data_IF_238700913103
#
_entry.id   IF_238700913103
#
_cell.length_a   1.000
_cell.length_b   1.000
_cell.length_c   1.000
_cell.angle_alpha   90.00
_cell.angle_beta   90.00
_cell.angle_gamma   90.00
#
_symmetry.space_group_name_H-M   'P 1'
#
loop_
_entity.id
_entity.type
_entity.pdbx_description
1 polymer ?
#
# COMPACT_ATOMS: atom_id res chain seq x y z
N UNK A 1 -19.00 -0.65 -0.52
CA UNK A 1 -18.90 0.91 -1.10
C UNK A 1 -19.27 1.90 -2.17
N UNK A 2 -20.30 2.41 -2.52
CA UNK A 2 -20.21 2.95 -4.33
C UNK A 2 -19.45 3.68 -4.28
N UNK A 3 -18.79 4.24 -4.95
CA UNK A 3 -17.40 4.96 -4.74
C UNK A 3 -18.28 6.29 -6.43
N UNK A 4 -18.08 7.19 -6.10
CA UNK A 4 -18.63 8.19 -6.88
C UNK A 4 -17.26 7.96 -8.50
N UNK A 5 -18.21 8.16 -9.43
CA UNK A 5 -17.33 7.75 -10.80
C UNK A 5 -16.93 9.23 -11.01
N UNK A 6 -16.86 10.28 -10.34
CA UNK A 6 -15.64 11.35 -10.55
C UNK A 6 -14.22 11.11 -9.84
N UNK A 7 -13.99 9.60 -8.71
CA UNK A 7 -13.02 9.66 -8.37
C UNK A 7 -12.82 8.25 -8.83
N UNK A 8 -12.85 7.62 -9.93
CA UNK A 8 -12.68 6.54 -10.80
C UNK A 8 -10.74 6.34 -11.34
N UNK A 9 -10.53 8.05 -11.54
CA UNK A 9 -9.06 8.13 -11.51
C UNK A 9 -7.95 8.18 -10.93
N UNK A 10 -8.54 8.62 -9.39
CA UNK A 10 -8.00 8.76 -8.75
C UNK A 10 -7.99 7.55 -7.34
N UNK A 11 -9.29 6.85 -7.42
CA UNK A 11 -9.32 5.79 -6.26
C UNK A 11 -8.65 4.27 -6.00
N UNK A 12 -8.50 4.03 -5.36
CA UNK A 12 -8.17 2.21 -5.42
C UNK A 12 -9.04 1.65 -6.28
N UNK A 13 -8.28 0.29 -7.29
CA UNK A 13 -9.04 -0.99 -7.31
C UNK A 13 -10.06 -1.10 -7.05
N UNK A 14 -11.29 -1.84 -7.40
CA UNK A 14 -12.64 -2.71 -6.45
C UNK A 14 -11.84 -3.80 -6.96
N UNK A 15 -12.38 -4.89 -5.94
CA UNK A 15 -11.78 -6.71 -6.50
C UNK A 15 -12.72 -6.55 -7.82
N UNK A 16 -13.44 -6.38 -8.62
CA UNK A 16 -13.91 -6.70 -10.26
C UNK A 16 -12.98 -6.02 -10.78
N UNK A 17 -12.72 -4.66 -10.49
CA UNK A 17 -11.87 -4.70 -12.02
C UNK A 17 -10.29 -5.13 -11.56
N UNK A 18 -9.79 -5.81 -10.55
CA UNK A 18 -8.47 -6.08 -10.08
C UNK A 18 -8.14 -7.24 -11.40
N UNK A 19 -9.28 -8.07 -11.73
CA UNK A 19 -8.84 -9.31 -12.50
C UNK A 19 -8.09 -8.57 -14.14
N UNK A 20 -8.95 -7.69 -14.47
CA UNK A 20 -7.87 -7.12 -15.94
C UNK A 20 -7.18 -6.24 -15.29
N UNK A 21 -6.83 -5.55 -14.53
CA UNK A 21 -6.28 -4.56 -14.36
C UNK A 21 -4.58 -5.66 -14.23
N UNK A 22 -4.80 -6.50 -13.61
CA UNK A 22 -3.50 -7.76 -13.42
C UNK A 22 -2.90 -8.11 -14.94
N UNK A 23 -3.74 -8.37 -15.85
CA UNK A 23 -3.34 -8.72 -17.02
C UNK A 23 -2.95 -7.59 -17.69
N UNK A 24 -3.18 -6.22 -17.56
CA UNK A 24 -2.92 -4.90 -18.64
C UNK A 24 -1.43 -5.07 -17.56
N UNK A 25 -0.94 -4.93 -16.32
CA UNK A 25 -0.02 -5.01 -15.30
C UNK A 25 1.16 -5.96 -15.86
N UNK A 26 0.59 -7.89 -16.16
CA UNK A 26 1.35 -8.83 -16.38
C UNK A 26 1.85 -8.89 -18.00
N UNK A 27 0.86 -7.95 -18.66
CA UNK A 27 1.60 -7.52 -20.31
C UNK A 27 2.47 -6.26 -20.62
N UNK A 28 2.36 -5.72 -19.33
CA UNK A 28 3.31 -4.45 -19.54
C UNK A 28 4.91 -5.02 -19.57
N UNK A 29 5.79 -4.97 -20.24
CA UNK A 29 6.97 -5.01 -20.18
C UNK A 29 8.30 -4.34 -19.71
N UNK A 30 8.34 -3.25 -19.11
CA UNK A 30 8.55 -2.92 -18.03
C UNK A 30 8.12 -2.65 -17.01
N UNK A 31 7.05 -3.34 -16.26
CA UNK A 31 6.89 -3.87 -14.91
C UNK A 31 7.15 -5.04 -15.01
N UNK A 32 7.44 -6.48 -16.01
CA UNK A 32 8.02 -7.30 -16.30
C UNK A 32 9.26 -7.33 -15.96
N UNK A 33 10.37 -6.44 -16.63
CA UNK A 33 11.77 -6.26 -16.53
C UNK A 33 12.18 -6.06 -15.18
N UNK A 34 11.09 -4.73 -14.24
CA UNK A 34 11.51 -4.29 -12.98
C UNK A 34 11.31 -5.34 -12.22
N UNK A 35 10.12 -6.51 -12.19
CA UNK A 35 9.93 -7.40 -11.15
C UNK A 35 11.28 -8.71 -11.30
N UNK A 36 11.12 -9.11 -12.50
CA UNK A 36 12.61 -10.03 -12.86
C UNK A 36 14.07 -9.17 -12.23
N UNK A 37 14.52 -8.34 -12.13
CA UNK A 37 15.35 -7.10 -11.60
C UNK A 37 15.66 -7.63 -9.95
N UNK A 38 14.13 -7.18 -9.31
CA UNK A 38 13.69 -7.16 -8.09
C UNK A 38 13.65 -8.90 -7.68
N UNK A 39 13.04 -9.33 -8.47
CA UNK A 39 12.57 -10.95 -8.03
C UNK A 39 13.44 -11.33 -8.61
N UNK A 40 15.24 -11.72 -8.57
CA UNK A 40 15.36 -12.90 -10.10
C UNK A 40 15.11 -14.34 -9.86
N UNK A 41 15.29 -14.59 -8.99
CA UNK A 41 14.72 -16.15 -8.39
C UNK A 41 13.37 -16.05 -8.73
N UNK A 42 12.75 -15.36 -8.86
CA UNK A 42 10.94 -16.37 -9.25
C UNK A 42 10.37 -16.05 -10.88
N UNK A 43 9.72 -16.80 -11.11
CA UNK A 43 9.41 -17.31 -12.33
C UNK A 43 8.81 -15.71 -12.77
N UNK A 44 8.88 -15.30 -13.39
CA UNK A 44 7.23 -14.02 -13.85
C UNK A 44 6.34 -15.10 -14.09
N UNK A 45 5.93 -15.64 -14.79
CA UNK A 45 4.74 -16.52 -15.04
C UNK A 45 4.22 -17.52 -13.80
N UNK A 46 4.95 -17.49 -12.57
CA UNK A 46 4.65 -17.74 -11.27
C UNK A 46 4.02 -16.66 -10.49
N UNK A 47 4.74 -15.34 -11.03
CA UNK A 47 4.03 -14.48 -10.01
C UNK A 47 3.03 -14.03 -10.48
N UNK A 48 2.53 -14.03 -12.02
CA UNK A 48 1.75 -13.81 -12.65
C UNK A 48 0.05 -14.42 -12.45
N UNK A 49 1.06 -16.06 -12.05
CA UNK A 49 -0.38 -16.58 -11.49
C UNK A 49 -1.05 -16.54 -10.39
N UNK A 50 0.01 -15.87 -9.35
CA UNK A 50 -0.08 -15.49 -7.79
C UNK A 50 -0.83 -14.18 -8.19
N UNK A 51 -0.93 -13.09 -8.89
CA UNK A 51 -1.91 -12.03 -9.39
C UNK A 51 -3.40 -12.30 -9.35
N UNK A 52 -2.81 -13.44 -10.47
CA UNK A 52 -4.74 -13.49 -10.32
C UNK A 52 -5.16 -14.58 -9.66
N UNK A 53 -4.74 -15.25 -8.84
CA UNK A 53 -5.41 -15.97 -6.92
C UNK A 53 -5.72 -14.57 -6.72
N UNK A 54 -5.12 -13.84 -6.43
CA UNK A 54 -5.56 -12.43 -5.16
C UNK A 54 -7.45 -12.11 -5.71
N UNK A 55 -8.24 -12.28 -5.06
CA UNK A 55 -9.74 -11.66 -5.65
C UNK A 55 -9.76 -10.53 -4.88
N UNK A 56 -8.77 -10.17 -3.88
CA UNK A 56 -8.60 -8.42 -3.11
C UNK A 56 -7.58 -8.14 -3.01
N UNK A 57 -7.78 -6.68 -2.88
CA UNK A 57 -6.53 -5.84 -2.36
C UNK A 57 -5.87 -6.53 -1.46
N UNK A 58 -6.50 -6.90 -0.35
CA UNK A 58 -5.63 -7.65 0.81
C UNK A 58 -4.89 -8.39 0.69
N UNK A 59 -5.11 -9.42 -0.13
CA UNK A 59 -5.29 -10.67 -0.81
C UNK A 59 -3.63 -10.48 -1.29
N UNK A 60 -3.66 -9.58 -2.46
CA UNK A 60 -2.62 -9.33 -3.01
C UNK A 60 -1.77 -8.41 -2.23
N UNK A 61 -1.67 -7.70 -1.08
CA UNK A 61 -0.93 -7.18 0.20
C UNK A 61 0.06 -8.27 0.54
N UNK A 62 -0.98 -9.02 1.19
CA UNK A 62 -0.40 -10.15 1.63
C UNK A 62 0.30 -11.22 1.28
N UNK A 63 -0.20 -11.51 -0.11
CA UNK A 63 0.58 -12.09 -0.89
C UNK A 63 1.77 -11.87 -1.25
N UNK A 64 2.43 -10.26 -1.17
CA UNK A 64 3.03 -9.85 -2.05
C UNK A 64 4.14 -9.03 -1.49
N UNK A 65 3.73 -8.72 -0.13
CA UNK A 65 4.18 -7.11 0.45
C UNK A 65 4.36 -7.81 2.10
N UNK A 66 3.46 -8.60 2.87
CA UNK A 66 3.60 -8.74 3.95
C UNK A 66 5.02 -9.82 4.58
N UNK A 67 5.21 -10.62 3.61
CA UNK A 67 6.64 -11.56 4.02
C UNK A 67 7.82 -10.49 3.20
N UNK A 68 7.78 -10.14 2.50
CA UNK A 68 8.84 -9.30 1.72
C UNK A 68 9.41 -7.89 3.11
N UNK A 69 8.30 -7.30 3.59
CA UNK A 69 8.40 -6.67 4.80
C UNK A 69 8.89 -6.82 6.25
N UNK A 70 8.30 -7.74 6.40
CA UNK A 70 9.02 -8.69 7.67
C UNK A 70 10.35 -9.07 7.29
N UNK A 71 10.73 -9.75 6.30
CA UNK A 71 11.92 -9.98 5.63
C UNK A 71 13.28 -8.50 5.60
N UNK A 72 12.45 -7.59 5.35
CA UNK A 72 13.18 -6.15 5.45
C UNK A 72 13.16 -5.54 7.03
N UNK A 73 12.42 -5.63 7.97
CA UNK A 73 12.59 -5.74 9.37
C UNK A 73 13.39 -6.11 9.84
N UNK A 74 13.58 -7.31 9.62
CA UNK A 74 14.55 -8.30 10.15
C UNK A 74 16.17 -8.14 9.80
N UNK A 75 15.76 -8.15 9.26
CA UNK A 75 16.95 -7.32 8.38
C UNK A 75 18.09 -5.93 8.75
N UNK A 76 17.14 -4.77 8.46
CA UNK A 76 17.33 -3.34 8.74
C UNK A 76 16.91 -2.88 9.79
N UNK A 77 16.05 -3.50 11.24
CA UNK A 77 15.66 -2.90 12.31
C UNK A 77 15.89 -3.33 13.05
N UNK A 78 15.44 -2.97 14.59
CA UNK A 78 15.16 -3.97 15.69
C UNK A 78 14.05 -4.33 16.20
N UNK A 79 12.73 -4.24 14.98
CA UNK A 79 11.75 -4.90 15.54
C UNK A 79 10.66 -3.81 15.08
N UNK A 80 9.68 -3.72 15.28
CA UNK A 80 8.47 -2.88 15.02
C UNK A 80 7.31 -3.19 16.27
N UNK A 81 6.68 -1.49 17.21
CA UNK A 81 6.12 -2.14 17.88
C UNK A 81 4.81 -1.30 17.39
N UNK A 82 3.20 -1.83 17.98
CA UNK A 82 2.27 -1.11 17.17
C UNK A 82 1.67 -1.54 18.78
N UNK A 83 1.25 -0.05 19.36
CA UNK A 83 0.19 -0.44 20.56
C UNK A 83 -1.65 0.13 20.06
N UNK A 84 -2.69 -0.77 19.99
CA UNK A 84 -3.75 -0.19 19.72
C UNK A 84 -4.58 -0.17 20.84
N UNK A 85 -4.25 -0.27 22.16
CA UNK A 85 -5.35 -0.41 22.90
C UNK A 85 -5.91 0.82 23.46
N UNK A 86 -5.69 2.24 22.87
CA UNK A 86 -7.04 2.90 22.68
C UNK A 86 -7.95 2.82 21.58
N UNK A 87 -7.78 1.57 20.92
CA UNK A 87 -9.07 1.64 19.91
C UNK A 87 -9.92 0.83 20.90
N UNK A 88 -11.25 1.20 20.35
CA UNK A 88 -12.35 0.37 21.06
C UNK A 88 -13.16 -0.43 20.33
N UNK A 89 -12.67 -0.49 18.92
CA UNK A 89 -12.97 -1.55 17.83
C UNK A 89 -12.34 -1.89 16.68
N UNK A 90 -11.94 -3.03 16.55
CA UNK A 90 -10.68 -3.22 15.53
C UNK A 90 -11.28 -3.40 14.21
N UNK A 91 -12.33 -3.93 14.30
CA UNK A 91 -12.93 -3.73 12.39
C UNK A 91 -13.53 -2.10 11.94
N UNK A 92 -13.68 -1.51 12.98
CA UNK A 92 -13.67 -0.21 12.40
C UNK A 92 -12.36 0.52 11.61
N UNK A 93 -12.67 1.58 10.88
CA UNK A 93 -11.67 2.63 10.30
C UNK A 93 -11.47 3.77 10.68
N UNK A 94 -10.12 3.19 10.41
CA UNK A 94 -9.48 4.73 11.81
C UNK A 94 -8.76 5.61 10.78
N UNK A 95 -8.47 7.01 10.84
CA UNK A 95 -7.19 7.98 10.77
C UNK A 95 -5.85 7.94 11.76
N UNK A 96 -5.25 7.10 10.53
CA UNK A 96 -3.77 7.03 10.85
C UNK A 96 -2.81 8.31 10.61
N UNK A 97 -2.45 9.10 11.73
CA UNK A 97 -1.45 10.09 11.42
C UNK A 97 -0.26 9.83 12.23
N UNK A 98 0.85 9.75 10.78
CA UNK A 98 2.31 9.79 11.68
C UNK A 98 3.07 11.39 11.28
N UNK A 99 3.69 11.55 12.46
CA UNK A 99 4.74 12.81 11.97
C UNK A 99 6.09 12.58 11.46
N UNK A 100 6.17 10.98 10.91
CA UNK A 100 7.34 10.91 9.88
C UNK A 100 7.32 10.74 8.47
N UNK A 101 8.09 11.73 7.42
CA UNK A 101 8.03 11.85 6.20
C UNK A 101 7.76 10.70 4.63
N UNK A 102 8.48 9.72 5.60
CA UNK A 102 8.51 8.53 4.32
C UNK A 102 6.72 7.94 4.45
N UNK A 103 6.24 8.46 3.29
CA UNK A 103 4.60 7.90 2.66
C UNK A 103 4.51 6.78 2.59
N UNK A 104 6.14 6.27 1.72
CA UNK A 104 6.02 4.37 1.34
C UNK A 104 6.13 3.41 2.88
N UNK A 105 6.93 3.11 3.11
CA UNK A 105 7.32 2.61 3.92
C UNK A 105 6.91 2.72 5.38
N UNK A 106 6.08 3.92 5.89
CA UNK A 106 5.49 3.95 7.07
C UNK A 106 3.97 3.18 7.49
N UNK A 107 3.75 3.68 5.69
CA UNK A 107 2.53 2.92 5.71
C UNK A 107 2.31 1.40 5.22
N UNK A 108 3.46 0.88 4.66
CA UNK A 108 4.10 -0.66 4.54
C UNK A 108 3.84 -1.16 5.85
N UNK A 109 4.84 -0.76 6.53
CA UNK A 109 4.84 -1.09 8.59
C UNK A 109 3.97 -1.01 8.85
N UNK A 110 3.10 0.20 9.07
CA UNK A 110 1.86 0.13 9.94
C UNK A 110 0.77 -1.05 9.02
N UNK A 111 0.65 -1.57 7.83
CA UNK A 111 -0.22 -2.36 6.85
C UNK A 111 0.25 -3.50 7.93
N UNK A 112 1.34 -3.99 7.70
CA UNK A 112 1.50 -5.45 8.34
C UNK A 112 1.58 -5.30 9.57
N UNK A 113 1.47 -4.61 10.73
CA UNK A 113 1.11 -4.42 12.02
C UNK A 113 -0.48 -4.55 11.96
N UNK A 114 -0.92 -3.32 11.39
CA UNK A 114 -2.40 -3.74 11.17
C UNK A 114 -3.07 -5.51 10.94
N UNK A 115 -2.28 -5.95 9.78
CA UNK A 115 -2.37 -7.37 9.57
C UNK A 115 -2.32 -8.19 10.52
N UNK A 116 -1.39 -8.16 11.61
CA UNK A 116 -1.08 -8.97 13.08
C UNK A 116 -2.01 -8.87 13.77
N UNK A 117 -2.65 -7.46 13.90
CA UNK A 117 -3.54 -7.73 14.79
C UNK A 117 -4.96 -7.67 14.45
N UNK A 118 -5.52 -8.56 13.24
CA UNK A 118 -6.63 -8.53 12.59
C UNK A 118 -7.11 -7.44 11.78
N UNK A 119 -6.63 -6.26 11.80
CA UNK A 119 -6.92 -5.38 11.20
C UNK A 119 -7.06 -5.56 9.93
N UNK A 120 -7.84 -4.81 8.96
CA UNK A 120 -7.67 -3.98 7.56
C UNK A 120 -6.24 -3.43 7.19
N UNK A 121 -5.52 -3.36 5.91
CA UNK A 121 -4.39 -2.27 5.76
C UNK A 121 -5.19 -1.11 5.13
N UNK A 122 -3.83 0.25 5.53
CA UNK A 122 -4.33 1.32 5.06
C UNK A 122 -4.87 1.61 3.64
N UNK A 123 -5.09 2.62 3.50
CA UNK A 123 -5.32 3.43 2.06
C UNK A 123 -4.74 4.73 2.14
N UNK A 124 -3.86 4.87 1.22
CA UNK A 124 -2.75 5.90 1.07
C UNK A 124 -2.63 7.39 0.33
N UNK A 125 -2.34 8.42 0.92
CA UNK A 125 -2.46 9.55 -0.30
C UNK A 125 -1.26 9.20 -1.22
N UNK A 126 -0.83 9.32 -3.21
CA UNK A 126 0.03 9.71 -3.52
C UNK A 126 0.12 10.21 -3.85
N UNK A 127 1.33 11.67 -3.95
CA UNK A 127 1.63 12.55 -5.34
C UNK A 127 1.91 11.54 -6.70
N UNK A 128 1.02 11.83 -7.74
CA UNK A 128 1.19 11.78 -9.23
C UNK A 128 2.45 11.99 -9.72
N UNK A 129 3.46 12.78 -8.85
CA UNK A 129 4.70 13.33 -8.75
C UNK A 129 5.65 11.77 -8.76
N UNK A 130 5.35 11.12 -8.40
CA UNK A 130 6.45 9.18 -8.11
C UNK A 130 5.32 8.56 -9.49
N UNK A 131 4.51 8.92 -9.67
CA UNK A 131 4.03 7.75 -10.75
C UNK A 131 4.55 8.12 -12.24
N UNK A 132 5.84 8.01 -12.42
CA UNK A 132 6.41 8.24 -13.72
C UNK A 132 6.27 7.13 -14.55
N UNK A 133 5.66 6.05 -14.41
CA UNK A 133 5.23 4.66 -15.62
C UNK A 133 3.92 4.66 -15.50
N UNK A 134 2.78 4.26 -16.30
CA UNK A 134 1.38 3.98 -16.14
C UNK A 134 1.46 2.78 -15.75
N UNK A 135 1.96 1.74 -15.26
CA UNK A 135 2.13 0.34 -14.72
C UNK A 135 2.09 1.06 -13.19
N UNK A 136 2.96 2.04 -12.75
CA UNK A 136 3.08 2.28 -11.37
C UNK A 136 2.25 2.79 -10.75
N UNK A 137 1.17 3.66 -11.84
CA UNK A 137 -0.38 4.03 -11.50
C UNK A 137 -1.09 2.80 -11.23
N UNK A 138 -1.46 2.12 -11.98
CA UNK A 138 -2.05 0.82 -11.54
C UNK A 138 -1.58 0.19 -10.33
N UNK A 139 -0.39 -0.12 -10.19
CA UNK A 139 0.09 -1.02 -9.20
C UNK A 139 0.03 -0.16 -7.37
N UNK A 140 0.30 1.14 -7.80
CA UNK A 140 0.12 1.90 -6.17
C UNK A 140 -1.81 1.37 -6.68
N UNK A 141 -2.68 1.41 -6.87
CA UNK A 141 -4.41 1.69 -7.12
C UNK A 141 -4.39 0.19 -6.50
N UNK A 142 -3.85 -1.03 -7.31
CA UNK A 142 -4.16 -2.16 -6.55
C UNK A 142 -3.63 -2.23 -5.07
N UNK A 143 -2.68 -1.48 -4.84
CA UNK A 143 -2.18 -1.53 -3.50
C UNK A 143 -3.10 -0.37 -2.43
N UNK A 144 -4.05 -0.36 -2.70
CA UNK A 144 -5.08 0.55 -2.07
C UNK A 144 -4.48 2.52 -1.79
N UNK A 145 -4.02 2.34 -2.91
CA UNK A 145 -3.32 4.18 -2.91
C UNK A 145 -3.97 4.84 -3.69
N UNK A 146 -4.61 6.06 -3.37
CA UNK A 146 -5.40 7.17 -4.27
C UNK A 146 -4.67 7.94 -4.59
N UNK A 147 -4.58 8.60 -5.50
CA UNK A 147 -4.10 9.56 -5.80
C UNK A 147 -4.41 11.33 -6.43
N UNK A 148 -3.39 11.65 -5.65
CA UNK A 148 -3.20 13.42 -5.01
C UNK A 148 -3.02 13.95 -6.18
N UNK A 149 -3.62 14.86 -6.64
CA UNK A 149 -3.09 15.71 -7.84
C UNK A 149 -2.12 16.64 -6.97
N UNK A 150 -0.89 16.79 -7.04
CA UNK A 150 0.45 17.83 -6.57
C UNK A 150 0.26 19.12 -7.28
N UNK A 151 -0.09 19.94 -6.84
CA UNK A 151 -0.02 21.61 -7.18
C UNK A 151 1.48 21.35 -6.81
N UNK A 152 2.48 22.80 -7.69
CA UNK A 152 3.87 22.62 -7.53
C UNK A 152 4.43 23.62 -6.28
N UNK A 153 5.00 22.05 -5.29
CA UNK A 153 5.74 22.74 -4.09
C UNK A 153 6.55 21.70 -4.04
N UNK A 154 8.07 22.01 -4.05
CA UNK A 154 9.06 21.60 -3.79
C UNK A 154 9.14 20.36 -3.43
N UNK A 155 10.27 19.11 -3.81
CA UNK A 155 10.19 18.28 -3.08
C UNK A 155 11.73 17.88 -2.36
N UNK A 156 11.40 17.21 -1.44
CA UNK A 156 13.13 16.86 -0.94
C UNK A 156 13.79 17.25 0.40
N UNK A 157 13.83 16.86 1.13
CA UNK A 157 15.50 16.83 1.85
C UNK A 157 15.27 15.42 2.88
N UNK A 158 16.78 14.59 2.95
CA UNK A 158 16.93 13.21 3.80
C UNK A 158 16.71 13.59 5.22
N UNK A 159 17.05 12.31 5.67
CA UNK A 159 16.90 12.06 7.18
C UNK A 159 16.88 10.77 8.02
N UNK A 160 18.01 9.97 8.70
CA UNK A 160 18.06 9.00 9.32
C UNK A 160 16.53 8.35 10.02
N UNK A 161 16.52 6.79 9.76
CA UNK A 161 15.49 6.07 10.57
C UNK A 161 15.69 5.97 11.83
N UNK A 162 14.99 6.02 12.74
CA UNK A 162 14.78 5.61 14.24
C UNK A 162 13.24 5.80 14.79
N UNK A 163 13.07 4.25 14.42
CA UNK A 163 11.27 4.34 13.97
C UNK A 163 10.49 4.21 15.49
N UNK A 164 10.46 5.41 16.08
CA UNK A 164 9.46 5.55 17.55
C UNK A 164 8.44 5.85 16.54
N UNK A 165 7.39 5.38 15.92
CA UNK A 165 6.20 5.99 15.22
C UNK A 165 5.02 6.08 16.68
N UNK A 166 4.72 7.10 16.73
CA UNK A 166 4.19 7.75 17.60
C UNK A 166 2.63 7.83 16.91
N UNK A 167 1.80 6.53 16.26
CA UNK A 167 0.74 6.61 15.46
C UNK A 167 -0.29 7.15 16.87
N UNK A 168 -1.14 8.64 16.13
CA UNK A 168 -1.98 8.91 16.92
C UNK A 168 -3.90 8.54 15.32
N UNK A 169 -4.20 7.68 16.22
CA UNK A 169 -5.62 7.31 15.48
C UNK A 169 -6.59 8.32 16.01
N UNK A 170 -7.51 8.85 14.52
CA UNK A 170 -8.22 9.26 15.12
C UNK A 170 -9.93 8.63 14.27
N UNK A 171 -10.99 9.21 14.96
CA UNK A 171 -12.16 8.47 14.79
C UNK A 171 -13.04 9.50 14.03
N UNK A 172 -13.52 9.18 12.75
CA UNK A 172 -14.68 9.33 12.22
C UNK A 172 -15.90 9.12 13.03
N UNK A 173 -16.27 10.29 13.35
CA UNK A 173 -17.79 10.46 13.93
C UNK A 173 -19.01 10.66 12.73
N UNK A 174 -19.07 9.97 11.66
CA UNK A 174 -20.28 10.25 10.59
C UNK A 174 -21.69 10.33 11.44
N UNK A 175 -21.93 11.54 11.34
CA UNK A 175 -23.65 12.09 11.82
C UNK A 175 -24.32 11.17 10.68
N UNK A 176 -25.03 10.26 10.80
CA UNK A 176 -26.53 9.85 10.22
C UNK A 176 -27.15 10.49 9.48
#
# INVERSE_FOLDING_TARGET
MNIPAEFNEIRPYTPEELPQIYEELIADPAFRTVVESVMPGVPFEGLAMKMRQCKTNLEFQKAFFYGLLWDLVKKTANGLTFDCSALSDLTRNYTFISNHRDIILDSAFLSILLIDNGMTTVEIAIGDNLLIYPWIHKLVRVNKSFIGETRPQHAAETGSICLDVALHAFRHEGKT
#
